data_IF_724804607640
#
_entry.id   IF_724804607640
#
_cell.length_a   1.000
_cell.length_b   1.000
_cell.length_c   1.000
_cell.angle_alpha   90.00
_cell.angle_beta   90.00
_cell.angle_gamma   90.00
#
_symmetry.space_group_name_H-M   'P 1'
#
loop_
_entity.id
_entity.type
_entity.pdbx_description
1 polymer ?
#
# COMPACT_ATOMS: atom_id res chain seq x y z
N UNK A 1 -28.32 -1.01 -8.34
CA UNK A 1 -28.41 -0.29 -7.03
C UNK A 1 -26.87 -0.44 -6.68
N UNK A 2 -26.18 0.72 -7.22
CA UNK A 2 -25.02 1.12 -6.20
C UNK A 2 -25.07 1.17 -5.03
N UNK A 3 -24.39 0.27 -4.11
CA UNK A 3 -24.08 0.25 -2.75
C UNK A 3 -22.69 1.28 -2.56
N UNK A 4 -22.96 2.23 -2.01
CA UNK A 4 -21.44 3.08 -1.86
C UNK A 4 -21.02 2.17 -0.86
N UNK A 5 -19.69 2.33 -0.74
CA UNK A 5 -18.71 0.97 0.11
C UNK A 5 -18.54 2.19 1.10
N UNK A 6 -19.53 2.07 2.54
CA UNK A 6 -19.12 1.98 3.75
C UNK A 6 -17.83 1.66 3.98
N UNK A 7 -17.40 2.10 5.17
CA UNK A 7 -16.11 1.99 5.82
C UNK A 7 -16.03 0.56 6.31
N UNK A 8 -15.44 -0.46 5.02
CA UNK A 8 -14.84 -1.38 5.30
C UNK A 8 -13.32 -1.27 5.84
N UNK A 9 -13.10 -2.00 6.67
CA UNK A 9 -11.73 -2.64 7.20
C UNK A 9 -10.78 -3.48 5.81
N UNK A 10 -10.30 -3.26 5.31
CA UNK A 10 -9.85 -4.35 4.67
C UNK A 10 -8.31 -4.82 5.36
N UNK A 11 -8.13 -6.42 6.14
CA UNK A 11 -7.05 -7.13 6.91
C UNK A 11 -6.40 -7.47 5.77
N UNK A 12 -4.99 -7.28 5.63
CA UNK A 12 -4.35 -7.70 4.83
C UNK A 12 -2.83 -7.86 5.46
N UNK A 13 -2.17 -9.09 5.41
CA UNK A 13 -1.44 -10.07 6.28
C UNK A 13 -0.95 -10.63 4.64
N UNK A 14 0.48 -11.30 5.22
CA UNK A 14 1.15 -12.07 4.31
C UNK A 14 -0.05 -13.86 4.18
N UNK A 15 -0.92 -13.82 4.64
CA UNK A 15 -1.84 -15.02 4.22
C UNK A 15 -3.33 -13.88 3.48
N UNK A 16 -3.14 -13.20 3.22
CA UNK A 16 -4.64 -12.51 2.81
C UNK A 16 -3.87 -12.10 1.39
N UNK A 17 -4.87 -12.33 0.05
CA UNK A 17 -4.34 -12.61 -1.25
C UNK A 17 -5.09 -11.42 -1.57
N UNK A 18 -5.32 -10.11 -2.24
CA UNK A 18 -5.91 -9.39 -2.90
C UNK A 18 -5.41 -10.19 -4.55
N UNK A 19 -6.93 -10.15 -5.20
CA UNK A 19 -6.53 -10.77 -6.86
C UNK A 19 -6.09 -9.49 -7.28
N UNK A 20 -5.38 -10.67 -8.46
CA UNK A 20 -4.83 -9.53 -9.44
C UNK A 20 -4.91 -7.96 -10.31
N UNK A 21 -6.71 -8.21 -10.08
CA UNK A 21 -7.29 -7.50 -11.22
C UNK A 21 -7.79 -6.19 -9.85
N UNK A 22 -7.53 -6.60 -8.56
CA UNK A 22 -7.97 -5.68 -7.51
C UNK A 22 -6.81 -4.15 -7.72
N UNK A 23 -7.73 -2.84 -8.23
CA UNK A 23 -6.71 -2.06 -8.59
C UNK A 23 -7.71 -1.13 -8.29
N UNK A 24 -8.10 -0.16 -6.97
CA UNK A 24 -8.97 0.14 -6.98
C UNK A 24 -8.10 1.81 -7.04
N UNK A 25 -6.82 2.25 -7.24
CA UNK A 25 -6.40 3.64 -6.96
C UNK A 25 -6.42 3.88 -5.16
N UNK A 26 -5.64 4.69 -5.43
CA UNK A 26 -5.79 5.11 -3.43
C UNK A 26 -6.87 5.69 -3.10
N UNK A 27 -7.85 4.90 -2.11
CA UNK A 27 -9.06 5.29 -1.73
C UNK A 27 -8.85 7.09 -1.03
N UNK A 28 -10.14 7.87 -1.61
CA UNK A 28 -10.95 8.64 -1.24
C UNK A 28 -10.36 8.88 0.63
N UNK A 29 -10.83 8.06 0.99
CA UNK A 29 -10.23 7.46 2.64
C UNK A 29 -9.12 7.32 2.95
N UNK A 30 -8.39 7.02 2.66
CA UNK A 30 -7.19 6.99 2.80
C UNK A 30 -6.27 8.27 2.53
N UNK A 31 -6.57 9.16 1.41
CA UNK A 31 -6.17 9.99 1.07
C UNK A 31 -6.33 11.40 2.17
N UNK A 32 -7.58 11.30 2.28
CA UNK A 32 -8.38 12.22 3.49
C UNK A 32 -7.20 12.37 4.86
N UNK A 33 -7.10 11.32 4.86
CA UNK A 33 -6.36 10.71 6.32
C UNK A 33 -4.87 10.99 6.51
N UNK A 34 -3.97 10.74 5.47
CA UNK A 34 -2.97 11.12 4.86
C UNK A 34 -2.71 12.56 4.99
N UNK A 35 -3.87 13.40 4.20
CA UNK A 35 -3.75 14.92 4.40
C UNK A 35 -3.47 15.54 5.69
N UNK A 36 -4.81 15.04 6.51
CA UNK A 36 -5.33 15.35 7.35
C UNK A 36 -3.59 14.89 8.65
N UNK A 37 -3.09 14.02 8.56
CA UNK A 37 -1.97 13.28 9.25
C UNK A 37 -0.47 14.33 9.24
N UNK A 38 -0.66 15.02 7.59
CA UNK A 38 0.64 15.43 7.21
C UNK A 38 0.24 16.93 8.02
N UNK A 39 -0.62 17.38 7.69
CA UNK A 39 -1.64 18.82 8.21
C UNK A 39 -1.21 19.09 9.65
N UNK A 40 -1.37 17.87 10.56
CA UNK A 40 -1.13 17.91 12.00
C UNK A 40 0.04 17.64 11.96
N UNK A 41 0.90 17.09 11.59
CA UNK A 41 2.59 16.92 11.97
C UNK A 41 3.43 18.37 11.54
N UNK A 42 2.74 18.65 10.19
CA UNK A 42 3.37 20.63 10.24
C UNK A 42 3.34 21.12 11.35
N UNK A 43 1.85 21.35 11.93
CA UNK A 43 1.74 22.08 13.00
C UNK A 43 2.36 22.04 14.13
N UNK A 44 3.14 20.62 14.39
CA UNK A 44 3.90 20.10 15.22
C UNK A 44 5.51 20.31 15.16
N UNK A 45 5.80 21.25 14.20
CA UNK A 45 7.21 21.26 13.05
C UNK A 45 8.47 20.16 12.49
N UNK A 46 6.97 19.30 12.33
CA UNK A 46 7.22 17.61 11.55
C UNK A 46 6.86 17.70 10.46
N UNK A 47 8.06 17.87 8.69
CA UNK A 47 7.16 17.88 7.90
C UNK A 47 7.70 16.28 7.05
N UNK A 48 6.34 15.53 6.95
CA UNK A 48 6.27 14.36 6.26
C UNK A 48 5.89 14.56 4.72
N UNK A 49 6.83 14.14 3.98
CA UNK A 49 6.57 13.85 2.61
C UNK A 49 6.05 12.26 2.02
N UNK A 50 4.78 12.44 1.18
CA UNK A 50 4.90 11.16 0.72
C UNK A 50 5.46 10.92 -0.24
N UNK A 51 6.20 9.20 0.46
CA UNK A 51 7.09 8.49 -0.65
C UNK A 51 6.44 7.44 -1.29
N UNK A 52 5.21 6.76 -1.19
CA UNK A 52 4.80 5.59 -1.30
C UNK A 52 3.24 5.44 -1.66
N UNK A 53 2.38 5.70 -2.14
CA UNK A 53 1.20 5.11 -1.96
C UNK A 53 0.74 3.55 -2.25
N UNK A 54 -0.41 4.19 -3.47
CA UNK A 54 -0.64 3.05 -4.12
C UNK A 54 -0.20 1.91 -5.00
N UNK A 55 0.03 0.87 -5.39
CA UNK A 55 0.85 -0.25 -5.67
C UNK A 55 0.01 -1.19 -6.66
N UNK A 56 -0.35 -1.30 -7.75
CA UNK A 56 -0.87 -2.30 -8.54
C UNK A 56 -0.06 -3.28 -8.58
N UNK A 57 -0.81 -4.52 -8.80
CA UNK A 57 -0.08 -6.53 -8.72
C UNK A 57 0.95 -6.34 -9.95
N UNK A 58 0.58 -5.59 -10.70
CA UNK A 58 2.04 -6.01 -11.96
C UNK A 58 3.34 -5.22 -11.27
N UNK A 59 3.43 -3.91 -10.62
CA UNK A 59 4.31 -3.61 -10.18
C UNK A 59 4.81 -3.79 -8.90
N UNK A 60 3.88 -4.23 -8.28
CA UNK A 60 4.31 -5.37 -6.92
C UNK A 60 5.35 -6.76 -7.54
N UNK A 61 4.62 -7.29 -8.38
CA UNK A 61 5.67 -8.30 -8.95
C UNK A 61 6.30 -8.28 -9.40
N UNK A 62 6.79 -6.69 -10.16
CA UNK A 62 7.99 -7.31 -11.18
C UNK A 62 8.80 -6.47 -9.55
N UNK A 63 8.94 -5.84 -8.69
CA UNK A 63 9.25 -5.53 -7.65
C UNK A 63 9.49 -6.42 -6.84
N UNK A 64 9.12 -7.40 -6.51
CA UNK A 64 9.35 -8.44 -5.50
C UNK A 64 10.27 -9.52 -6.73
N UNK A 65 10.16 -9.61 -8.13
CA UNK A 65 10.80 -10.38 -8.82
C UNK A 65 12.42 -9.66 -9.16
N UNK A 66 12.24 -8.39 -8.79
CA UNK A 66 13.49 -7.81 -8.97
C UNK A 66 14.57 -7.73 -7.50
N UNK A 67 13.62 -8.04 -6.08
CA UNK A 67 14.67 -8.33 -5.14
C UNK A 67 14.39 -9.95 -4.75
N UNK A 68 14.30 -10.75 -5.23
CA UNK A 68 14.22 -12.00 -5.46
C UNK A 68 15.36 -12.47 -6.22
N UNK A 69 15.81 -11.58 -7.66
CA UNK A 69 16.73 -11.84 -8.54
C UNK A 69 18.41 -10.55 -7.81
N UNK A 70 18.22 -10.22 -6.62
CA UNK A 70 19.14 -9.32 -6.53
C UNK A 70 19.54 -10.14 -4.66
N UNK A 71 18.84 -10.49 -3.93
CA UNK A 71 18.65 -11.13 -2.51
C UNK A 71 18.71 -12.46 -2.22
N UNK A 72 17.90 -13.37 -3.38
CA UNK A 72 17.58 -14.54 -3.25
C UNK A 72 16.55 -14.21 -2.35
N UNK A 73 14.90 -15.09 -2.74
CA UNK A 73 14.01 -15.49 -2.07
C UNK A 73 13.42 -15.31 -0.38
N UNK A 74 14.35 -15.49 0.11
CA UNK A 74 14.37 -15.47 1.55
C UNK A 74 14.48 -14.51 2.43
N UNK A 75 15.61 -14.04 1.58
CA UNK A 75 15.74 -11.84 1.78
C UNK A 75 14.81 -11.57 1.43
N UNK A 76 14.34 -11.35 -0.03
CA UNK A 76 13.18 -10.41 -0.58
C UNK A 76 11.90 -10.79 0.48
N UNK A 77 11.57 -12.24 0.95
CA UNK A 77 10.52 -12.39 2.03
C UNK A 77 10.16 -11.58 3.32
N UNK A 78 11.58 -11.00 3.79
CA UNK A 78 11.27 -10.36 5.14
C UNK A 78 11.19 -8.77 4.86
N UNK A 79 11.46 -7.84 3.48
CA UNK A 79 11.52 -6.78 3.46
C UNK A 79 10.55 -6.51 1.89
N UNK A 80 9.87 -7.23 1.35
CA UNK A 80 9.40 -7.28 0.12
C UNK A 80 7.84 -8.07 0.44
N UNK A 81 6.66 -7.94 -0.45
CA UNK A 81 5.67 -9.08 -0.17
C UNK A 81 5.67 -9.29 -1.54
N UNK A 82 5.21 -10.83 -1.39
CA UNK A 82 4.68 -11.44 -2.85
C UNK A 82 3.28 -10.56 -3.77
N UNK A 83 3.19 -10.43 -4.64
CA UNK A 83 1.78 -9.93 -5.71
C UNK A 83 1.06 -10.11 -4.73
N UNK A 84 -0.18 -9.52 -4.94
CA UNK A 84 -1.24 -9.81 -3.64
C UNK A 84 -1.13 -9.34 -2.27
N UNK A 85 0.02 -9.54 -1.74
CA UNK A 85 0.08 -9.22 -0.61
C UNK A 85 0.26 -8.11 0.38
N UNK A 86 0.61 -7.20 -0.19
CA UNK A 86 1.37 -5.99 -0.12
C UNK A 86 -0.24 -5.04 -0.06
N UNK A 87 -0.03 -4.53 1.60
CA UNK A 87 -1.34 -3.31 1.49
C UNK A 87 -1.60 -2.38 0.66
N UNK A 88 -0.36 -1.54 -0.03
CA UNK A 88 -0.53 -0.82 -1.04
C UNK A 88 -1.00 -1.02 -2.02
N UNK A 89 -1.38 -2.60 -2.28
CA UNK A 89 -2.40 -2.92 -3.33
C UNK A 89 -3.74 -2.55 -2.84
N UNK A 90 -4.04 -2.36 -1.60
CA UNK A 90 -5.41 -2.32 -1.18
C UNK A 90 -5.98 -0.53 -1.60
N UNK A 91 -5.06 0.48 -1.62
CA UNK A 91 -5.36 1.69 -1.96
C UNK A 91 -5.00 2.16 -0.35
N UNK A 92 -5.08 1.40 0.72
CA UNK A 92 -5.01 2.27 2.22
C UNK A 92 -3.62 2.78 2.59
N UNK A 93 -2.88 2.40 2.04
CA UNK A 93 -1.22 2.28 3.16
C UNK A 93 -0.74 3.30 2.32
N UNK A 94 0.52 4.01 2.55
CA UNK A 94 1.51 4.69 2.51
C UNK A 94 2.82 5.00 3.02
N UNK A 95 3.73 4.82 2.51
CA UNK A 95 4.91 5.50 3.68
C UNK A 95 5.47 6.71 3.03
N UNK A 96 5.83 7.22 4.39
CA UNK A 96 6.09 8.61 4.40
C UNK A 96 7.49 8.62 4.37
N UNK A 97 8.30 10.03 4.40
CA UNK A 97 9.54 10.12 4.34
C UNK A 97 9.49 11.38 5.65
#
# INVERSE_FOLDING_TARGET
MSKSPGLGTVKLNLLDLLPSAYNPGVTPVAQKGVDAMIAAAKKQGVYLTMFSGFRAYERQKALYNNYVQQYGKTAAERFSACPGHSEHQSGLAFDLA
#
